data_IF_491591882299
#
_entry.id   IF_491591882299
#
_cell.length_a   1.000
_cell.length_b   1.000
_cell.length_c   1.000
_cell.angle_alpha   90.00
_cell.angle_beta   90.00
_cell.angle_gamma   90.00
#
_symmetry.space_group_name_H-M   'P 1'
#
loop_
_entity.id
_entity.type
_entity.pdbx_description
1 polymer ?
#
# COMPACT_ATOMS: atom_id res chain seq x y z
N UNK A 1 32.30 -70.65 -5.39
CA UNK A 1 31.50 -69.44 -5.30
C UNK A 1 30.46 -69.53 -4.19
N UNK A 2 30.37 -68.49 -3.38
CA UNK A 2 29.41 -68.45 -2.27
C UNK A 2 28.04 -68.17 -2.83
N UNK A 3 27.07 -69.03 -2.50
CA UNK A 3 25.69 -68.83 -2.91
C UNK A 3 24.77 -68.49 -1.76
N UNK A 4 25.24 -68.59 -0.51
CA UNK A 4 24.39 -68.27 0.62
C UNK A 4 24.12 -66.78 0.74
N UNK A 5 25.05 -65.95 0.28
CA UNK A 5 24.85 -64.51 0.28
C UNK A 5 25.39 -63.94 -1.02
N UNK A 6 24.58 -63.10 -1.66
CA UNK A 6 24.91 -62.48 -2.93
C UNK A 6 25.35 -61.04 -2.64
N UNK A 7 26.66 -60.82 -2.62
CA UNK A 7 27.17 -59.51 -2.26
C UNK A 7 27.03 -58.50 -3.40
N UNK A 8 27.15 -58.95 -4.64
CA UNK A 8 26.94 -58.06 -5.78
C UNK A 8 25.51 -57.53 -5.80
N UNK A 9 24.56 -58.39 -5.47
CA UNK A 9 23.16 -57.96 -5.37
C UNK A 9 22.99 -56.92 -4.27
N UNK A 10 23.65 -57.11 -3.14
CA UNK A 10 23.51 -56.16 -2.03
C UNK A 10 24.09 -54.80 -2.42
N UNK A 11 25.27 -54.79 -3.03
CA UNK A 11 25.87 -53.53 -3.46
C UNK A 11 24.99 -52.83 -4.49
N UNK A 12 24.52 -53.58 -5.49
CA UNK A 12 23.70 -52.99 -6.54
C UNK A 12 22.40 -52.43 -5.97
N UNK A 13 21.79 -53.14 -5.02
CA UNK A 13 20.54 -52.68 -4.43
C UNK A 13 20.75 -51.40 -3.61
N UNK A 14 21.84 -51.33 -2.84
CA UNK A 14 22.08 -50.13 -2.04
C UNK A 14 22.26 -48.91 -2.94
N UNK A 15 23.08 -49.06 -3.99
CA UNK A 15 23.29 -47.95 -4.91
C UNK A 15 21.99 -47.56 -5.59
N UNK A 16 21.19 -48.54 -6.00
CA UNK A 16 19.94 -48.25 -6.68
C UNK A 16 18.96 -47.50 -5.77
N UNK A 17 18.87 -47.90 -4.51
CA UNK A 17 17.93 -47.25 -3.60
C UNK A 17 18.30 -45.79 -3.37
N UNK A 18 19.59 -45.50 -3.22
CA UNK A 18 19.94 -44.10 -2.98
C UNK A 18 19.80 -43.26 -4.25
N UNK A 19 20.03 -43.86 -5.42
CA UNK A 19 19.73 -43.17 -6.67
C UNK A 19 18.24 -42.87 -6.80
N UNK A 20 17.39 -43.79 -6.35
CA UNK A 20 15.95 -43.54 -6.40
C UNK A 20 15.56 -42.37 -5.49
N UNK A 21 16.20 -42.26 -4.33
CA UNK A 21 15.94 -41.11 -3.47
C UNK A 21 16.34 -39.79 -4.14
N UNK A 22 17.48 -39.78 -4.83
CA UNK A 22 17.84 -38.57 -5.58
C UNK A 22 16.81 -38.23 -6.65
N UNK A 23 16.31 -39.26 -7.34
CA UNK A 23 15.26 -39.05 -8.33
C UNK A 23 14.03 -38.41 -7.68
N UNK A 24 13.64 -38.90 -6.51
CA UNK A 24 12.47 -38.35 -5.83
C UNK A 24 12.65 -36.88 -5.49
N UNK A 25 13.84 -36.51 -4.99
CA UNK A 25 14.09 -35.11 -4.69
C UNK A 25 13.97 -34.24 -5.94
N UNK A 26 14.57 -34.70 -7.05
CA UNK A 26 14.47 -33.94 -8.29
C UNK A 26 13.02 -33.77 -8.73
N UNK A 27 12.22 -34.83 -8.59
CA UNK A 27 10.82 -34.74 -9.01
C UNK A 27 10.06 -33.74 -8.16
N UNK A 28 10.33 -33.71 -6.86
CA UNK A 28 9.69 -32.73 -5.99
C UNK A 28 10.01 -31.32 -6.45
N UNK A 29 11.28 -31.05 -6.76
CA UNK A 29 11.66 -29.72 -7.21
C UNK A 29 10.99 -29.35 -8.53
N UNK A 30 10.97 -30.28 -9.49
CA UNK A 30 10.39 -29.98 -10.79
C UNK A 30 8.88 -29.78 -10.70
N UNK A 31 8.21 -30.59 -9.88
CA UNK A 31 6.76 -30.48 -9.75
C UNK A 31 6.36 -29.17 -9.09
N UNK A 32 7.08 -28.74 -8.05
CA UNK A 32 6.69 -27.51 -7.38
C UNK A 32 7.21 -26.25 -8.08
N UNK A 33 8.34 -26.35 -8.79
CA UNK A 33 8.98 -25.17 -9.30
C UNK A 33 9.82 -24.39 -8.30
N UNK A 34 10.09 -24.98 -7.14
CA UNK A 34 10.81 -24.31 -6.07
C UNK A 34 12.01 -25.14 -5.65
N UNK A 35 13.15 -24.47 -5.46
CA UNK A 35 14.38 -25.15 -5.08
C UNK A 35 14.33 -25.66 -3.65
N UNK A 36 13.66 -24.92 -2.76
CA UNK A 36 13.55 -25.30 -1.35
C UNK A 36 12.10 -25.69 -1.09
N UNK A 37 11.88 -26.95 -0.74
CA UNK A 37 10.54 -27.46 -0.52
C UNK A 37 10.32 -28.03 0.87
N UNK A 38 11.36 -28.53 1.52
CA UNK A 38 11.29 -28.99 2.90
C UNK A 38 12.47 -28.40 3.66
N UNK A 39 12.35 -28.36 4.98
CA UNK A 39 13.47 -27.96 5.81
C UNK A 39 14.59 -28.99 5.66
N UNK A 40 15.78 -28.51 5.35
CA UNK A 40 16.89 -29.41 5.08
C UNK A 40 17.57 -29.11 3.76
N UNK A 41 16.81 -28.65 2.77
CA UNK A 41 17.41 -28.25 1.49
C UNK A 41 18.37 -27.09 1.68
N UNK A 42 17.90 -26.01 2.32
CA UNK A 42 18.75 -24.86 2.63
C UNK A 42 18.08 -24.11 3.78
N UNK A 43 18.59 -24.30 5.00
CA UNK A 43 17.92 -23.76 6.17
C UNK A 43 17.95 -22.23 6.18
N UNK A 44 19.14 -21.64 6.03
CA UNK A 44 19.25 -20.19 6.02
C UNK A 44 18.64 -19.61 4.75
N UNK A 45 18.74 -20.33 3.64
CA UNK A 45 18.05 -19.90 2.43
C UNK A 45 16.55 -19.82 2.64
N UNK A 46 15.98 -20.81 3.32
CA UNK A 46 14.55 -20.79 3.63
C UNK A 46 14.21 -19.65 4.58
N UNK A 47 15.05 -19.42 5.58
CA UNK A 47 14.80 -18.33 6.53
C UNK A 47 14.82 -16.98 5.84
N UNK A 48 15.82 -16.74 5.00
CA UNK A 48 15.91 -15.48 4.28
C UNK A 48 14.77 -15.36 3.28
N UNK A 49 14.39 -16.47 2.64
CA UNK A 49 13.28 -16.42 1.70
C UNK A 49 11.96 -16.10 2.40
N UNK A 50 11.74 -16.64 3.60
CA UNK A 50 10.52 -16.30 4.33
C UNK A 50 10.53 -14.85 4.80
N UNK A 51 11.69 -14.35 5.21
CA UNK A 51 11.78 -12.92 5.56
C UNK A 51 11.51 -12.05 4.33
N UNK A 52 12.04 -12.44 3.18
CA UNK A 52 11.77 -11.70 1.95
C UNK A 52 10.33 -11.83 1.50
N UNK A 53 9.67 -12.96 1.76
CA UNK A 53 8.25 -13.08 1.47
C UNK A 53 7.43 -12.14 2.35
N UNK A 54 7.77 -12.08 3.65
CA UNK A 54 7.18 -11.08 4.53
C UNK A 54 7.36 -9.68 3.99
N UNK A 55 8.57 -9.36 3.56
CA UNK A 55 8.86 -8.02 3.02
C UNK A 55 8.06 -7.75 1.75
N UNK A 56 7.93 -8.75 0.87
CA UNK A 56 7.21 -8.57 -0.38
C UNK A 56 5.73 -8.32 -0.13
N UNK A 57 5.11 -9.15 0.71
CA UNK A 57 3.69 -8.95 1.04
C UNK A 57 3.49 -7.60 1.71
N UNK A 58 4.38 -7.25 2.64
CA UNK A 58 4.27 -5.97 3.30
C UNK A 58 4.43 -4.79 2.36
N UNK A 59 5.37 -4.86 1.42
CA UNK A 59 5.55 -3.78 0.47
C UNK A 59 4.32 -3.59 -0.40
N UNK A 60 3.72 -4.71 -0.86
CA UNK A 60 2.50 -4.60 -1.66
C UNK A 60 1.36 -3.99 -0.87
N UNK A 61 1.14 -4.46 0.36
CA UNK A 61 0.08 -3.87 1.19
C UNK A 61 0.37 -2.41 1.50
N UNK A 62 1.63 -2.05 1.70
CA UNK A 62 1.96 -0.67 2.03
C UNK A 62 1.74 0.24 0.82
N UNK A 63 2.00 -0.25 -0.39
CA UNK A 63 1.63 0.51 -1.57
C UNK A 63 0.12 0.72 -1.65
N UNK A 64 -0.66 -0.32 -1.36
CA UNK A 64 -2.12 -0.16 -1.32
C UNK A 64 -2.54 0.88 -0.28
N UNK A 65 -1.90 0.86 0.90
CA UNK A 65 -2.14 1.87 1.92
C UNK A 65 -1.84 3.27 1.40
N UNK A 66 -0.74 3.42 0.67
CA UNK A 66 -0.38 4.73 0.14
C UNK A 66 -1.42 5.23 -0.86
N UNK A 67 -1.95 4.33 -1.69
CA UNK A 67 -3.00 4.71 -2.63
C UNK A 67 -4.27 5.14 -1.88
N UNK A 68 -4.64 4.43 -0.81
CA UNK A 68 -5.82 4.84 -0.04
C UNK A 68 -5.61 6.19 0.62
N UNK A 69 -4.41 6.45 1.15
CA UNK A 69 -4.10 7.77 1.67
C UNK A 69 -4.20 8.85 0.62
N UNK A 70 -3.71 8.58 -0.58
CA UNK A 70 -3.85 9.54 -1.68
C UNK A 70 -5.32 9.81 -1.96
N UNK A 71 -6.16 8.78 -1.91
CA UNK A 71 -7.58 8.94 -2.14
C UNK A 71 -8.21 9.86 -1.09
N UNK A 72 -7.83 9.67 0.17
CA UNK A 72 -8.34 10.55 1.22
C UNK A 72 -7.93 11.99 0.98
N UNK A 73 -6.66 12.21 0.62
CA UNK A 73 -6.15 13.56 0.39
C UNK A 73 -6.89 14.22 -0.77
N UNK A 74 -7.10 13.47 -1.86
CA UNK A 74 -7.79 14.01 -3.02
C UNK A 74 -9.23 14.38 -2.70
N UNK A 75 -9.92 13.54 -1.93
CA UNK A 75 -11.28 13.87 -1.49
C UNK A 75 -11.33 15.14 -0.67
N UNK A 76 -10.40 15.29 0.28
CA UNK A 76 -10.39 16.49 1.12
C UNK A 76 -10.17 17.75 0.30
N UNK A 77 -9.19 17.71 -0.61
CA UNK A 77 -8.91 18.86 -1.45
C UNK A 77 -10.09 19.22 -2.34
N UNK A 78 -10.74 18.19 -2.90
CA UNK A 78 -11.91 18.44 -3.71
C UNK A 78 -13.01 19.12 -2.94
N UNK A 79 -13.18 18.75 -1.68
CA UNK A 79 -14.19 19.42 -0.85
C UNK A 79 -13.81 20.87 -0.58
N UNK A 80 -12.52 21.15 -0.39
CA UNK A 80 -12.09 22.53 -0.14
C UNK A 80 -12.28 23.43 -1.36
N UNK A 81 -12.30 22.86 -2.56
CA UNK A 81 -12.49 23.67 -3.77
C UNK A 81 -13.80 24.47 -3.74
N UNK A 82 -14.89 23.83 -3.32
CA UNK A 82 -16.19 24.51 -3.29
C UNK A 82 -16.18 25.66 -2.27
N UNK A 83 -15.54 25.45 -1.12
CA UNK A 83 -15.43 26.53 -0.14
C UNK A 83 -14.67 27.72 -0.70
N UNK A 84 -13.57 27.44 -1.43
CA UNK A 84 -12.83 28.55 -2.04
C UNK A 84 -13.70 29.33 -3.02
N UNK A 85 -14.47 28.61 -3.85
CA UNK A 85 -15.33 29.29 -4.82
C UNK A 85 -16.39 30.15 -4.12
N UNK A 86 -16.97 29.63 -3.04
CA UNK A 86 -17.98 30.38 -2.31
C UNK A 86 -17.39 31.65 -1.71
N UNK A 87 -16.19 31.55 -1.13
CA UNK A 87 -15.57 32.73 -0.51
C UNK A 87 -15.19 33.77 -1.56
N UNK A 88 -14.74 33.34 -2.74
CA UNK A 88 -14.49 34.29 -3.83
C UNK A 88 -15.77 35.03 -4.22
N UNK A 89 -16.89 34.31 -4.30
CA UNK A 89 -18.15 34.97 -4.59
C UNK A 89 -18.51 35.99 -3.51
N UNK A 90 -18.33 35.64 -2.24
CA UNK A 90 -18.69 36.56 -1.16
C UNK A 90 -17.79 37.79 -1.19
N UNK A 91 -16.51 37.63 -1.54
CA UNK A 91 -15.64 38.78 -1.65
C UNK A 91 -16.10 39.72 -2.76
N UNK A 92 -16.51 39.17 -3.90
CA UNK A 92 -17.04 40.02 -4.96
C UNK A 92 -18.30 40.76 -4.49
N UNK A 93 -19.15 40.08 -3.73
CA UNK A 93 -20.33 40.74 -3.18
C UNK A 93 -19.96 41.86 -2.21
N UNK A 94 -18.91 41.65 -1.41
CA UNK A 94 -18.46 42.69 -0.48
C UNK A 94 -17.92 43.91 -1.24
N UNK A 95 -17.18 43.67 -2.32
CA UNK A 95 -16.71 44.78 -3.16
C UNK A 95 -17.89 45.57 -3.70
N UNK A 96 -18.90 44.86 -4.20
CA UNK A 96 -20.07 45.55 -4.75
C UNK A 96 -20.84 46.32 -3.69
N UNK A 97 -21.01 45.74 -2.50
CA UNK A 97 -21.84 46.34 -1.47
C UNK A 97 -21.19 47.58 -0.85
N UNK A 98 -19.88 47.77 -1.03
CA UNK A 98 -19.22 48.95 -0.49
C UNK A 98 -19.57 50.22 -1.25
N UNK A 99 -20.06 50.10 -2.48
CA UNK A 99 -20.43 51.27 -3.27
C UNK A 99 -21.59 52.00 -2.63
N UNK A 100 -21.58 53.32 -2.77
CA UNK A 100 -22.56 54.18 -2.15
C UNK A 100 -23.87 54.37 -2.89
N UNK A 101 -24.03 53.77 -4.07
CA UNK A 101 -25.30 53.93 -4.80
C UNK A 101 -26.40 53.04 -4.27
N UNK A 102 -26.08 52.08 -3.39
CA UNK A 102 -27.06 51.16 -2.87
C UNK A 102 -27.68 51.71 -1.59
N UNK A 103 -28.94 51.38 -1.36
CA UNK A 103 -29.65 51.71 -0.14
C UNK A 103 -29.55 50.55 0.83
N UNK A 104 -30.19 50.67 2.00
CA UNK A 104 -30.16 49.60 2.99
C UNK A 104 -30.90 48.36 2.49
N UNK A 105 -31.97 48.56 1.72
CA UNK A 105 -32.72 47.42 1.21
C UNK A 105 -31.91 46.59 0.22
N UNK A 106 -31.17 47.26 -0.67
CA UNK A 106 -30.31 46.53 -1.60
C UNK A 106 -29.23 45.76 -0.85
N UNK A 107 -28.66 46.38 0.18
CA UNK A 107 -27.64 45.69 0.97
C UNK A 107 -28.24 44.50 1.71
N UNK A 108 -29.50 44.59 2.12
CA UNK A 108 -30.13 43.44 2.75
C UNK A 108 -30.38 42.32 1.76
N UNK A 109 -30.76 42.66 0.52
CA UNK A 109 -30.85 41.63 -0.51
C UNK A 109 -29.50 40.97 -0.74
N UNK A 110 -28.41 41.74 -0.63
CA UNK A 110 -27.08 41.12 -0.72
C UNK A 110 -26.84 40.21 0.48
N UNK A 111 -27.24 40.65 1.67
CA UNK A 111 -27.04 39.87 2.88
C UNK A 111 -27.82 38.57 2.86
N UNK A 112 -28.93 38.51 2.13
CA UNK A 112 -29.65 37.26 1.97
C UNK A 112 -28.77 36.21 1.31
N UNK A 113 -28.15 36.59 0.18
CA UNK A 113 -27.26 35.68 -0.52
C UNK A 113 -26.04 35.34 0.33
N UNK A 114 -25.52 36.33 1.05
CA UNK A 114 -24.34 36.09 1.90
C UNK A 114 -24.66 35.07 2.99
N UNK A 115 -25.84 35.20 3.61
CA UNK A 115 -26.26 34.24 4.63
C UNK A 115 -26.38 32.84 4.05
N UNK A 116 -26.98 32.73 2.85
CA UNK A 116 -27.09 31.40 2.24
C UNK A 116 -25.72 30.79 1.95
N UNK A 117 -24.78 31.62 1.46
CA UNK A 117 -23.45 31.12 1.13
C UNK A 117 -22.65 30.72 2.38
N UNK A 118 -22.78 31.51 3.44
CA UNK A 118 -22.11 31.14 4.69
C UNK A 118 -22.67 29.85 5.23
N UNK A 119 -24.00 29.67 5.13
CA UNK A 119 -24.59 28.41 5.54
C UNK A 119 -24.04 27.26 4.72
N UNK A 120 -23.85 27.45 3.42
CA UNK A 120 -23.31 26.38 2.59
C UNK A 120 -21.88 26.03 2.98
N UNK A 121 -21.07 27.04 3.31
CA UNK A 121 -19.73 26.78 3.82
C UNK A 121 -19.79 25.89 5.06
N UNK A 122 -20.66 26.24 6.00
CA UNK A 122 -20.79 25.45 7.22
C UNK A 122 -21.27 24.04 6.94
N UNK A 123 -22.19 23.89 5.99
CA UNK A 123 -22.68 22.56 5.62
C UNK A 123 -21.57 21.71 5.04
N UNK A 124 -20.73 22.30 4.19
CA UNK A 124 -19.57 21.57 3.68
C UNK A 124 -18.69 21.10 4.82
N UNK A 125 -18.42 22.01 5.77
CA UNK A 125 -17.54 21.65 6.87
C UNK A 125 -18.10 20.49 7.69
N UNK A 126 -19.40 20.52 7.98
CA UNK A 126 -19.99 19.51 8.84
C UNK A 126 -20.35 18.22 8.13
N UNK A 127 -20.34 18.19 6.79
CA UNK A 127 -20.79 17.01 6.07
C UNK A 127 -19.74 16.34 5.20
N UNK A 128 -18.58 16.96 4.98
CA UNK A 128 -17.53 16.34 4.16
C UNK A 128 -16.97 15.12 4.88
N UNK A 129 -16.89 14.00 4.16
CA UNK A 129 -16.66 12.71 4.76
C UNK A 129 -15.80 11.83 3.86
N UNK A 130 -14.99 10.97 4.49
CA UNK A 130 -14.29 9.90 3.80
C UNK A 130 -14.37 8.66 4.67
N UNK A 131 -15.06 7.63 4.17
CA UNK A 131 -15.23 6.37 4.90
C UNK A 131 -15.82 6.62 6.29
N UNK A 132 -16.87 7.44 6.33
CA UNK A 132 -17.59 7.80 7.55
C UNK A 132 -16.76 8.60 8.53
N UNK A 133 -15.64 9.19 8.09
CA UNK A 133 -14.80 10.01 8.94
C UNK A 133 -14.95 11.47 8.51
N UNK A 134 -15.26 12.33 9.47
CA UNK A 134 -15.31 13.75 9.23
C UNK A 134 -13.91 14.32 9.05
N UNK A 135 -13.74 15.23 8.10
CA UNK A 135 -12.43 15.74 7.74
C UNK A 135 -12.20 17.20 8.11
N UNK A 136 -13.18 18.07 7.89
CA UNK A 136 -12.96 19.51 7.95
C UNK A 136 -13.42 20.14 9.26
N UNK A 137 -13.80 19.34 10.25
CA UNK A 137 -14.28 19.87 11.52
C UNK A 137 -13.17 20.09 12.54
N UNK A 138 -11.96 19.67 12.24
CA UNK A 138 -10.85 19.79 13.16
C UNK A 138 -10.52 18.52 13.91
N UNK A 139 -11.12 17.39 13.54
CA UNK A 139 -10.84 16.15 14.25
C UNK A 139 -9.38 15.73 14.12
N UNK A 140 -8.73 16.07 13.00
CA UNK A 140 -7.33 15.73 12.77
C UNK A 140 -6.43 16.96 12.77
N UNK A 141 -6.81 18.02 13.46
CA UNK A 141 -6.02 19.23 13.49
C UNK A 141 -4.77 19.04 14.34
N UNK A 142 -3.88 20.03 14.27
CA UNK A 142 -2.58 19.92 14.92
C UNK A 142 -2.72 19.78 16.44
N UNK A 143 -3.54 20.62 17.06
CA UNK A 143 -3.74 20.53 18.49
C UNK A 143 -4.99 19.77 18.88
N UNK A 144 -5.49 18.96 17.95
CA UNK A 144 -6.70 18.20 18.20
C UNK A 144 -6.49 17.18 19.32
N UNK A 145 -7.43 17.16 20.26
CA UNK A 145 -7.46 16.16 21.31
C UNK A 145 -8.41 15.01 20.97
N UNK A 146 -9.00 15.02 19.77
CA UNK A 146 -9.97 14.01 19.39
C UNK A 146 -9.30 12.78 18.78
N UNK A 147 -8.55 12.96 17.70
CA UNK A 147 -7.93 11.83 17.02
C UNK A 147 -6.75 12.32 16.20
N UNK A 148 -6.04 11.37 15.59
CA UNK A 148 -4.88 11.64 14.76
C UNK A 148 -4.96 10.77 13.51
N UNK A 149 -4.36 11.25 12.42
CA UNK A 149 -4.37 10.56 11.15
C UNK A 149 -2.96 10.13 10.79
N UNK A 150 -2.77 8.83 10.56
CA UNK A 150 -1.48 8.26 10.20
C UNK A 150 -1.65 7.36 8.99
N UNK A 151 -0.70 7.41 8.07
CA UNK A 151 -0.68 6.54 6.90
C UNK A 151 0.51 5.61 7.02
N UNK A 152 0.25 4.30 7.03
CA UNK A 152 1.31 3.32 7.24
C UNK A 152 1.91 2.94 5.90
N UNK A 153 2.93 3.66 5.48
CA UNK A 153 3.45 3.57 4.12
C UNK A 153 4.69 2.70 4.04
N UNK A 154 4.92 1.85 5.04
CA UNK A 154 6.03 0.93 4.99
C UNK A 154 5.62 -0.47 5.42
N UNK A 155 6.43 -1.46 5.08
CA UNK A 155 6.12 -2.84 5.45
C UNK A 155 6.54 -3.23 6.85
N UNK A 156 6.96 -2.29 7.69
CA UNK A 156 7.43 -2.63 9.03
C UNK A 156 6.75 -1.81 10.11
N UNK A 157 7.20 -1.99 11.36
CA UNK A 157 6.36 -1.66 12.51
C UNK A 157 6.09 -0.16 12.64
N UNK A 158 7.14 0.67 12.55
CA UNK A 158 7.00 2.08 12.89
C UNK A 158 7.06 2.99 11.67
N UNK A 159 6.79 2.48 10.48
CA UNK A 159 6.98 3.24 9.26
C UNK A 159 5.64 3.88 8.85
N UNK A 160 5.34 4.99 9.50
CA UNK A 160 4.08 5.70 9.30
C UNK A 160 4.32 7.20 9.42
N UNK A 161 3.46 7.96 8.76
CA UNK A 161 3.57 9.41 8.71
C UNK A 161 2.23 10.05 9.02
N UNK A 162 2.27 11.14 9.77
CA UNK A 162 1.07 11.79 10.27
C UNK A 162 0.62 12.89 9.32
N UNK A 163 -0.70 13.03 9.17
CA UNK A 163 -1.32 14.03 8.32
C UNK A 163 -2.21 14.90 9.19
N UNK A 164 -2.07 16.22 9.04
CA UNK A 164 -2.90 17.18 9.76
C UNK A 164 -3.87 17.85 8.78
N UNK A 165 -5.14 17.93 9.17
CA UNK A 165 -6.14 18.70 8.44
C UNK A 165 -6.75 19.70 9.42
N UNK A 166 -6.73 20.97 9.05
CA UNK A 166 -7.15 22.03 9.94
C UNK A 166 -8.68 22.18 9.92
N UNK A 167 -9.21 22.97 10.85
CA UNK A 167 -10.63 23.25 10.94
C UNK A 167 -11.03 24.27 9.88
N UNK A 168 -12.11 23.98 9.16
CA UNK A 168 -12.62 24.87 8.12
C UNK A 168 -14.12 25.11 8.27
N UNK A 169 -14.56 25.44 9.48
CA UNK A 169 -15.98 25.40 9.85
C UNK A 169 -16.62 26.79 9.96
N UNK A 170 -16.19 27.75 9.15
CA UNK A 170 -16.81 29.07 9.07
C UNK A 170 -16.67 29.87 10.35
N UNK A 171 -16.19 29.24 11.42
CA UNK A 171 -15.74 29.92 12.61
C UNK A 171 -14.22 30.06 12.64
N UNK A 172 -13.51 29.04 12.15
CA UNK A 172 -12.07 29.18 11.96
C UNK A 172 -11.74 30.18 10.86
N UNK A 173 -12.64 30.35 9.89
CA UNK A 173 -12.47 31.31 8.81
C UNK A 173 -12.97 32.70 9.18
N UNK A 174 -13.47 32.88 10.41
CA UNK A 174 -13.95 34.15 10.91
C UNK A 174 -15.13 34.69 10.10
N UNK A 175 -15.91 33.79 9.50
CA UNK A 175 -17.18 34.20 8.88
C UNK A 175 -18.34 34.13 9.85
N UNK A 176 -18.18 33.43 10.97
CA UNK A 176 -19.18 33.38 12.02
C UNK A 176 -18.54 33.88 13.30
N UNK A 177 -19.30 34.64 14.09
CA UNK A 177 -18.81 35.16 15.34
C UNK A 177 -18.88 34.14 16.45
N UNK A 178 -18.43 34.58 17.63
CA UNK A 178 -18.43 33.72 18.81
C UNK A 178 -19.85 33.30 19.18
N UNK A 179 -20.79 34.24 19.13
CA UNK A 179 -22.18 33.99 19.47
C UNK A 179 -22.98 33.43 18.30
N UNK A 180 -22.33 33.12 17.19
CA UNK A 180 -23.02 32.62 16.03
C UNK A 180 -23.52 33.67 15.07
N UNK A 181 -23.12 34.93 15.25
CA UNK A 181 -23.55 35.98 14.35
C UNK A 181 -22.75 35.92 13.06
N UNK A 182 -23.42 36.20 11.94
CA UNK A 182 -22.79 36.08 10.63
C UNK A 182 -22.00 37.33 10.30
N UNK A 183 -20.98 37.14 9.46
CA UNK A 183 -20.38 38.26 8.76
C UNK A 183 -21.45 39.00 7.97
N UNK A 184 -21.50 40.32 8.12
CA UNK A 184 -22.57 41.13 7.58
C UNK A 184 -22.08 42.03 6.47
N UNK A 185 -22.92 42.19 5.44
CA UNK A 185 -22.66 43.12 4.35
C UNK A 185 -23.76 44.16 4.24
N UNK A 186 -24.50 44.41 5.31
CA UNK A 186 -25.69 45.25 5.24
C UNK A 186 -25.39 46.74 5.26
N UNK A 187 -24.17 47.15 5.59
CA UNK A 187 -23.77 48.55 5.54
C UNK A 187 -22.49 48.68 4.72
N UNK A 188 -22.29 49.86 4.14
CA UNK A 188 -21.10 50.11 3.34
C UNK A 188 -19.85 50.04 4.18
N UNK A 189 -19.91 50.55 5.42
CA UNK A 189 -18.76 50.48 6.32
C UNK A 189 -18.43 49.04 6.68
N UNK A 190 -19.45 48.21 6.91
CA UNK A 190 -19.19 46.83 7.27
C UNK A 190 -18.79 46.00 6.06
N UNK A 191 -19.33 46.33 4.89
CA UNK A 191 -18.91 45.65 3.67
C UNK A 191 -17.43 45.92 3.39
N UNK A 192 -16.96 47.12 3.69
CA UNK A 192 -15.57 47.44 3.45
C UNK A 192 -14.65 46.61 4.33
N UNK A 193 -15.02 46.43 5.60
CA UNK A 193 -14.22 45.60 6.50
C UNK A 193 -14.27 44.13 6.10
N UNK A 194 -15.41 43.66 5.59
CA UNK A 194 -15.55 42.26 5.23
C UNK A 194 -14.58 41.85 4.13
N UNK A 195 -14.07 42.79 3.34
CA UNK A 195 -13.13 42.46 2.27
C UNK A 195 -11.86 41.86 2.87
N UNK A 196 -11.32 42.46 3.92
CA UNK A 196 -10.13 41.93 4.54
C UNK A 196 -10.34 40.59 5.22
N UNK A 197 -11.49 40.40 5.87
CA UNK A 197 -11.81 39.12 6.49
C UNK A 197 -11.90 38.02 5.43
N UNK A 198 -12.51 38.33 4.29
CA UNK A 198 -12.59 37.35 3.22
C UNK A 198 -11.21 37.06 2.63
N UNK A 199 -10.35 38.08 2.56
CA UNK A 199 -8.98 37.86 2.11
C UNK A 199 -8.23 36.91 3.04
N UNK A 200 -8.39 37.11 4.35
CA UNK A 200 -7.76 36.21 5.31
C UNK A 200 -8.31 34.79 5.19
N UNK A 201 -9.62 34.65 4.99
CA UNK A 201 -10.22 33.33 4.83
C UNK A 201 -9.69 32.63 3.59
N UNK A 202 -9.51 33.38 2.51
CA UNK A 202 -8.91 32.82 1.30
C UNK A 202 -7.48 32.40 1.54
N UNK A 203 -6.73 33.20 2.30
CA UNK A 203 -5.35 32.82 2.61
C UNK A 203 -5.29 31.51 3.37
N UNK A 204 -6.17 31.35 4.37
CA UNK A 204 -6.21 30.11 5.14
C UNK A 204 -6.59 28.92 4.27
N UNK A 205 -7.59 29.09 3.41
CA UNK A 205 -7.98 28.00 2.51
C UNK A 205 -6.82 27.61 1.60
N UNK A 206 -6.12 28.61 1.04
CA UNK A 206 -5.00 28.33 0.14
C UNK A 206 -3.88 27.60 0.86
N UNK A 207 -3.58 27.99 2.11
CA UNK A 207 -2.56 27.29 2.87
C UNK A 207 -2.94 25.84 3.10
N UNK A 208 -4.21 25.59 3.45
CA UNK A 208 -4.65 24.21 3.62
C UNK A 208 -4.51 23.40 2.33
N UNK A 209 -4.89 24.00 1.20
CA UNK A 209 -4.75 23.31 -0.08
C UNK A 209 -3.28 23.00 -0.38
N UNK A 210 -2.39 23.93 -0.06
CA UNK A 210 -0.96 23.71 -0.26
C UNK A 210 -0.45 22.54 0.58
N UNK A 211 -0.88 22.45 1.84
CA UNK A 211 -0.49 21.32 2.71
C UNK A 211 -0.93 19.99 2.10
N UNK A 212 -2.20 19.90 1.69
CA UNK A 212 -2.75 18.62 1.14
C UNK A 212 -2.01 18.26 -0.15
N UNK A 213 -1.67 19.26 -0.98
CA UNK A 213 -0.89 19.00 -2.21
C UNK A 213 0.49 18.46 -1.89
N UNK A 214 1.16 19.04 -0.89
CA UNK A 214 2.45 18.53 -0.45
C UNK A 214 2.34 17.09 0.03
N UNK A 215 1.30 16.77 0.79
CA UNK A 215 1.09 15.37 1.24
C UNK A 215 0.93 14.45 0.03
N UNK A 216 0.06 14.84 -0.92
CA UNK A 216 -0.20 14.01 -2.12
C UNK A 216 1.11 13.76 -2.88
N UNK A 217 1.93 14.81 -3.04
CA UNK A 217 3.20 14.68 -3.81
C UNK A 217 4.14 13.71 -3.08
N UNK A 218 4.28 13.85 -1.76
CA UNK A 218 5.07 12.92 -1.00
C UNK A 218 4.55 11.48 -1.14
N UNK A 219 3.22 11.31 -1.10
CA UNK A 219 2.64 9.99 -1.24
C UNK A 219 2.89 9.39 -2.61
N UNK A 220 2.89 10.23 -3.66
CA UNK A 220 3.23 9.74 -5.00
C UNK A 220 4.66 9.22 -5.06
N UNK A 221 5.60 10.00 -4.52
CA UNK A 221 6.99 9.55 -4.49
C UNK A 221 7.12 8.24 -3.72
N UNK A 222 6.41 8.15 -2.58
CA UNK A 222 6.48 6.94 -1.77
C UNK A 222 5.92 5.74 -2.51
N UNK A 223 4.81 5.92 -3.24
CA UNK A 223 4.24 4.83 -4.00
C UNK A 223 5.20 4.32 -5.06
N UNK A 224 5.85 5.23 -5.78
CA UNK A 224 6.84 4.81 -6.77
C UNK A 224 8.00 4.06 -6.12
N UNK A 225 8.50 4.57 -4.99
CA UNK A 225 9.58 3.90 -4.30
C UNK A 225 9.19 2.52 -3.81
N UNK A 226 7.95 2.37 -3.31
CA UNK A 226 7.46 1.09 -2.84
C UNK A 226 7.32 0.09 -3.99
N UNK A 227 6.86 0.54 -5.15
CA UNK A 227 6.75 -0.36 -6.29
C UNK A 227 8.12 -0.86 -6.74
N UNK A 228 9.09 0.06 -6.83
CA UNK A 228 10.46 -0.34 -7.19
C UNK A 228 11.05 -1.29 -6.16
N UNK A 229 10.85 -1.00 -4.86
CA UNK A 229 11.34 -1.89 -3.82
C UNK A 229 10.71 -3.27 -3.92
N UNK A 230 9.41 -3.34 -4.18
CA UNK A 230 8.75 -4.63 -4.27
C UNK A 230 9.29 -5.44 -5.44
N UNK A 231 9.54 -4.80 -6.58
CA UNK A 231 10.14 -5.50 -7.71
C UNK A 231 11.52 -6.07 -7.36
N UNK A 232 12.37 -5.24 -6.75
CA UNK A 232 13.73 -5.70 -6.42
C UNK A 232 13.70 -6.81 -5.37
N UNK A 233 12.84 -6.68 -4.36
CA UNK A 233 12.75 -7.71 -3.34
C UNK A 233 12.25 -9.03 -3.90
N UNK A 234 11.23 -8.97 -4.77
CA UNK A 234 10.74 -10.20 -5.38
C UNK A 234 11.82 -10.85 -6.24
N UNK A 235 12.60 -10.05 -6.96
CA UNK A 235 13.72 -10.60 -7.72
C UNK A 235 14.71 -11.32 -6.81
N UNK A 236 15.04 -10.72 -5.66
CA UNK A 236 15.97 -11.36 -4.73
C UNK A 236 15.41 -12.66 -4.17
N UNK A 237 14.14 -12.64 -3.76
CA UNK A 237 13.53 -13.83 -3.18
C UNK A 237 13.47 -14.97 -4.19
N UNK A 238 13.04 -14.67 -5.42
CA UNK A 238 12.96 -15.72 -6.44
C UNK A 238 14.35 -16.24 -6.80
N UNK A 239 15.35 -15.35 -6.87
CA UNK A 239 16.72 -15.80 -7.03
C UNK A 239 17.12 -16.78 -5.94
N UNK A 240 16.60 -16.61 -4.73
CA UNK A 240 16.95 -17.54 -3.65
C UNK A 240 16.13 -18.83 -3.70
N UNK A 241 14.81 -18.74 -3.84
CA UNK A 241 13.93 -19.89 -3.60
C UNK A 241 13.48 -20.62 -4.86
N UNK A 242 13.37 -19.94 -6.01
CA UNK A 242 12.81 -20.56 -7.20
C UNK A 242 13.80 -21.49 -7.87
N UNK A 243 13.29 -22.61 -8.37
CA UNK A 243 14.12 -23.58 -9.08
C UNK A 243 14.32 -23.16 -10.53
N UNK A 244 15.57 -23.32 -11.00
CA UNK A 244 15.86 -23.22 -12.42
C UNK A 244 15.45 -24.53 -13.08
N UNK A 245 14.38 -24.49 -13.87
CA UNK A 245 13.79 -25.73 -14.36
C UNK A 245 14.70 -26.47 -15.35
N UNK A 246 15.51 -25.74 -16.11
CA UNK A 246 16.41 -26.38 -17.07
C UNK A 246 17.48 -27.22 -16.36
N UNK A 247 18.15 -26.62 -15.39
CA UNK A 247 19.16 -27.35 -14.62
C UNK A 247 18.54 -28.55 -13.90
N UNK A 248 17.33 -28.36 -13.38
CA UNK A 248 16.65 -29.47 -12.70
C UNK A 248 16.32 -30.60 -13.67
N UNK A 249 15.93 -30.27 -14.90
CA UNK A 249 15.67 -31.31 -15.89
C UNK A 249 16.94 -32.07 -16.24
N UNK A 250 18.06 -31.36 -16.35
CA UNK A 250 19.34 -32.02 -16.60
C UNK A 250 19.64 -33.03 -15.49
N UNK A 251 19.52 -32.58 -14.24
CA UNK A 251 19.76 -33.50 -13.11
C UNK A 251 18.80 -34.68 -13.13
N UNK A 252 17.53 -34.42 -13.42
CA UNK A 252 16.52 -35.47 -13.40
C UNK A 252 16.80 -36.53 -14.45
N UNK A 253 17.18 -36.10 -15.65
CA UNK A 253 17.49 -37.05 -16.71
C UNK A 253 18.71 -37.89 -16.35
N UNK A 254 19.75 -37.25 -15.82
CA UNK A 254 20.94 -38.00 -15.40
C UNK A 254 20.58 -39.07 -14.36
N UNK A 255 19.78 -38.69 -13.37
CA UNK A 255 19.46 -39.62 -12.29
C UNK A 255 18.55 -40.76 -12.78
N UNK A 256 17.64 -40.47 -13.72
CA UNK A 256 16.82 -41.54 -14.30
C UNK A 256 17.66 -42.55 -15.08
N UNK A 257 18.62 -42.07 -15.87
CA UNK A 257 19.48 -43.00 -16.60
C UNK A 257 20.30 -43.84 -15.62
N UNK A 258 20.79 -43.22 -14.55
CA UNK A 258 21.50 -43.99 -13.53
C UNK A 258 20.61 -45.04 -12.89
N UNK A 259 19.34 -44.72 -12.67
CA UNK A 259 18.40 -45.69 -12.10
C UNK A 259 18.22 -46.88 -13.03
N UNK A 260 18.05 -46.62 -14.32
CA UNK A 260 17.89 -47.70 -15.29
C UNK A 260 19.13 -48.60 -15.33
N UNK A 261 20.31 -47.99 -15.36
CA UNK A 261 21.55 -48.76 -15.37
C UNK A 261 21.70 -49.61 -14.11
N UNK A 262 21.38 -49.04 -12.95
CA UNK A 262 21.46 -49.81 -11.72
C UNK A 262 20.46 -50.96 -11.67
N UNK A 263 19.26 -50.75 -12.21
CA UNK A 263 18.29 -51.83 -12.27
C UNK A 263 18.79 -52.97 -13.15
N UNK A 264 19.36 -52.63 -14.31
CA UNK A 264 19.92 -53.67 -15.18
C UNK A 264 21.03 -54.44 -14.47
N UNK A 265 21.90 -53.72 -13.74
CA UNK A 265 22.97 -54.39 -13.02
C UNK A 265 22.46 -55.29 -11.90
N UNK A 266 21.42 -54.86 -11.19
CA UNK A 266 20.86 -55.70 -10.13
C UNK A 266 20.23 -56.97 -10.71
N UNK A 267 19.54 -56.84 -11.86
CA UNK A 267 19.01 -58.00 -12.54
C UNK A 267 20.12 -58.96 -12.96
N UNK A 268 21.23 -58.41 -13.46
CA UNK A 268 22.35 -59.24 -13.85
C UNK A 268 22.98 -59.93 -12.64
N UNK A 269 23.04 -59.24 -11.51
CA UNK A 269 23.69 -59.81 -10.33
C UNK A 269 22.82 -60.88 -9.67
N UNK A 270 21.50 -60.78 -9.80
CA UNK A 270 20.62 -61.78 -9.21
C UNK A 270 20.81 -63.15 -9.86
N UNK A 271 21.00 -63.19 -11.18
CA UNK A 271 21.14 -64.45 -11.90
C UNK A 271 22.55 -65.01 -11.85
N UNK A 272 23.51 -64.27 -11.30
CA UNK A 272 24.91 -64.70 -11.34
C UNK A 272 25.17 -66.03 -10.63
N UNK A 273 24.71 -66.25 -9.39
CA UNK A 273 25.09 -67.50 -8.70
C UNK A 273 24.49 -68.76 -9.28
N UNK A 274 23.72 -68.67 -10.37
CA UNK A 274 23.15 -69.88 -10.98
C UNK A 274 24.22 -70.73 -11.66
N UNK A 275 25.40 -70.18 -11.96
CA UNK A 275 26.43 -70.93 -12.63
C UNK A 275 27.07 -72.00 -11.78
N UNK A 276 26.86 -71.96 -10.46
CA UNK A 276 27.36 -73.01 -9.59
C UNK A 276 26.57 -74.29 -9.79
N UNK A 277 25.29 -74.18 -10.13
CA UNK A 277 24.44 -75.36 -10.31
C UNK A 277 24.96 -76.30 -11.38
N UNK A 278 25.79 -75.82 -12.31
CA UNK A 278 26.40 -76.70 -13.29
C UNK A 278 27.31 -77.75 -12.64
N UNK A 279 27.87 -77.44 -11.48
CA UNK A 279 28.75 -78.36 -10.77
C UNK A 279 27.99 -79.37 -9.92
N UNK A 280 26.67 -79.33 -9.92
CA UNK A 280 25.87 -80.22 -9.08
C UNK A 280 25.06 -81.20 -9.93
#
# INVERSE_FOLDING_TARGET
MIINHNLAAINSHRVLKFQNEEVSKNMEKLSSGMRINRAGDDASGLAVSEKMRTQVNGLRQAERNTEDGMSLIQTTEGFLQESNDIIQRIRTLAIQSSNGIYTEEDRQMIQVEVSQLIDEVDRIASQAEFNKMNLLQGDFARGSRATSMWFHIGPNMHQRERVFIATMTARSLNLKGQSGELLSLSTADKSNDAIGTLDAALTRISKQRANLGAYFNRLEHAAKGLMNAYENTQASESRIRDADMAEETVAFTKNQILVQSGTAMLAQANVRPQGVLSLLR
#
